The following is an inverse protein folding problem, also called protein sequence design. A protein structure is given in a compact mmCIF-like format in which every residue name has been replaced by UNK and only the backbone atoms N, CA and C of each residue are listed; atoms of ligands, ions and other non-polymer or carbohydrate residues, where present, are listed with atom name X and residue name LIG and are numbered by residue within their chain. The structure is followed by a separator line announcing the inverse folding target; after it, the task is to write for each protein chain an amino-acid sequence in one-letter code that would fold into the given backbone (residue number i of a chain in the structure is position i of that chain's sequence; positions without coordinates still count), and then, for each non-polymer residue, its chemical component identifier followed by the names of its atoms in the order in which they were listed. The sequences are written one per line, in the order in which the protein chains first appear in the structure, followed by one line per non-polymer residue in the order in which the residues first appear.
data_IF_925430258107
#
_entry.id   IF_925430258107
#
_cell.length_a   1.000
_cell.length_b   1.000
_cell.length_c   1.000
_cell.angle_alpha   90.00
_cell.angle_beta   90.00
_cell.angle_gamma   90.00
#
_symmetry.space_group_name_H-M   'P 1'
#
loop_
_entity.id
_entity.type
_entity.pdbx_description
1 polymer ?
#
# COMPACT_ATOMS: atom_id res chain seq x y z
N UNK A 1 19.11 29.21 19.80
CA UNK A 1 18.25 28.15 20.12
C UNK A 1 17.36 28.03 18.71
N UNK A 2 16.78 29.31 18.26
CA UNK A 2 16.14 29.05 17.23
C UNK A 2 16.41 29.01 15.88
N UNK A 3 17.73 29.08 15.27
CA UNK A 3 18.51 29.00 14.63
C UNK A 3 18.37 27.44 13.86
N UNK A 4 18.80 26.41 15.80
CA UNK A 4 19.25 24.96 15.47
C UNK A 4 17.57 24.11 15.35
N UNK A 5 16.83 24.92 15.77
CA UNK A 5 15.32 24.13 15.22
C UNK A 5 15.03 24.36 14.25
N UNK A 6 14.93 25.27 13.56
CA UNK A 6 14.79 25.37 11.80
C UNK A 6 15.48 25.11 11.31
N UNK A 7 17.17 24.30 11.74
CA UNK A 7 17.76 23.54 10.77
C UNK A 7 17.71 21.89 11.06
N UNK A 8 16.92 21.95 12.52
CA UNK A 8 16.97 20.13 12.92
C UNK A 8 15.22 20.21 11.67
N UNK A 9 14.40 21.11 12.06
CA UNK A 9 13.28 20.89 11.05
C UNK A 9 13.08 20.65 9.29
N UNK A 10 14.03 21.62 9.32
CA UNK A 10 14.50 21.63 7.59
C UNK A 10 15.05 20.37 7.15
N UNK A 11 16.20 19.22 8.20
CA UNK A 11 16.45 18.34 7.79
C UNK A 11 15.67 17.17 7.85
N UNK A 12 14.95 17.19 8.38
CA UNK A 12 13.62 16.37 8.66
C UNK A 12 12.72 16.64 7.66
N UNK A 13 12.27 17.82 7.04
CA UNK A 13 11.83 18.03 5.70
C UNK A 13 12.44 17.44 4.43
N UNK A 14 13.63 17.43 4.53
CA UNK A 14 14.59 17.20 2.93
C UNK A 14 15.09 15.38 3.20
N UNK A 15 14.69 15.02 4.13
CA UNK A 15 14.90 13.10 4.78
C UNK A 15 13.66 12.62 4.12
N UNK A 16 12.17 13.57 4.73
CA UNK A 16 11.20 13.09 4.09
C UNK A 16 10.60 13.00 2.67
N UNK A 17 11.00 14.47 1.94
CA UNK A 17 11.35 14.43 0.71
C UNK A 17 11.96 13.70 0.02
N UNK A 18 13.08 13.60 0.14
CA UNK A 18 13.62 12.31 -0.28
C UNK A 18 13.36 10.87 -0.29
N UNK A 19 12.87 10.19 1.13
CA UNK A 19 12.06 8.96 0.96
C UNK A 19 10.65 9.10 -0.40
N UNK A 20 9.96 10.34 -0.13
CA UNK A 20 8.80 10.09 -0.81
C UNK A 20 9.22 10.40 -2.40
N UNK A 21 10.25 10.50 -2.91
CA UNK A 21 11.05 10.58 -4.09
C UNK A 21 11.42 9.27 -4.55
N UNK A 22 12.04 8.46 -3.75
CA UNK A 22 12.46 7.27 -3.66
C UNK A 22 11.43 6.36 -3.82
N UNK A 23 9.95 6.38 -3.05
CA UNK A 23 9.21 5.61 -3.32
C UNK A 23 8.28 6.05 -4.29
N UNK A 24 8.30 7.00 -4.77
CA UNK A 24 7.51 7.32 -6.56
C UNK A 24 8.59 7.17 -7.45
N UNK A 25 9.75 6.71 -7.58
CA UNK A 25 10.59 6.34 -8.73
C UNK A 25 10.64 4.96 -8.46
N UNK A 26 10.30 3.71 -7.30
CA UNK A 26 9.70 2.67 -6.94
C UNK A 26 8.73 2.25 -7.66
N UNK A 27 7.64 2.96 -7.22
CA UNK A 27 6.20 2.70 -8.22
C UNK A 27 5.93 2.93 -9.33
N UNK A 28 6.33 4.14 -10.24
CA UNK A 28 7.24 4.15 -11.87
C UNK A 28 8.24 3.21 -12.24
N UNK A 29 8.84 3.05 -11.50
CA UNK A 29 10.03 1.62 -12.21
C UNK A 29 8.50 0.25 -12.57
N UNK A 30 7.76 -0.04 -11.17
CA UNK A 30 6.65 -0.87 -11.48
C UNK A 30 6.00 -1.01 -12.54
N UNK A 31 5.39 0.33 -12.04
CA UNK A 31 4.24 0.95 -13.26
C UNK A 31 5.05 0.40 -14.87
N UNK A 32 6.03 1.18 -14.98
CA UNK A 32 6.73 1.24 -16.36
C UNK A 32 6.71 -0.59 -17.19
N UNK A 33 7.38 -1.52 -16.20
CA UNK A 33 7.30 -2.94 -16.32
C UNK A 33 6.09 -3.78 -16.55
N UNK A 34 5.01 -3.36 -16.08
CA UNK A 34 3.64 -3.83 -16.07
C UNK A 34 3.05 -3.46 -17.31
N UNK A 35 3.14 -2.65 -18.12
CA UNK A 35 2.27 -1.74 -19.01
C UNK A 35 1.47 -0.87 -18.47
N UNK A 36 1.49 -0.65 -16.73
CA UNK A 36 0.48 0.36 -16.61
C UNK A 36 0.86 1.45 -16.46
N UNK A 37 0.41 2.63 -16.51
CA UNK A 37 0.87 3.97 -16.42
C UNK A 37 1.37 4.11 -14.76
N UNK A 38 1.97 5.43 -14.74
CA UNK A 38 2.34 6.09 -13.21
C UNK A 38 0.74 6.58 -13.14
N UNK A 39 0.00 7.14 -13.79
CA UNK A 39 -1.10 7.77 -13.46
C UNK A 39 -2.25 7.36 -12.92
N UNK A 40 -2.03 5.43 -12.94
CA UNK A 40 -3.13 4.63 -12.35
C UNK A 40 -2.95 4.59 -10.98
N UNK A 41 -1.51 4.54 -10.74
CA UNK A 41 -0.88 4.67 -8.96
C UNK A 41 -1.56 5.91 -8.56
N UNK A 42 -1.37 6.72 -9.20
CA UNK A 42 -1.41 8.18 -8.58
C UNK A 42 -3.31 8.69 -8.60
N UNK A 43 -3.73 7.89 -8.82
CA UNK A 43 -5.31 7.74 -9.59
C UNK A 43 -5.81 6.84 -7.71
N UNK A 44 -5.58 5.71 -7.92
CA UNK A 44 -5.82 4.99 -7.10
C UNK A 44 -5.75 5.53 -5.60
N UNK A 45 -4.23 5.97 -5.29
CA UNK A 45 -3.70 6.97 -4.12
C UNK A 45 -5.07 7.84 -3.82
N UNK A 46 -5.12 9.21 -4.76
CA UNK A 46 -6.27 9.90 -4.85
C UNK A 46 -7.15 9.46 -3.89
N UNK A 47 -7.91 8.35 -4.75
CA UNK A 47 -9.22 7.53 -4.07
C UNK A 47 -9.03 7.23 -2.64
N UNK A 48 -7.64 6.46 -2.18
CA UNK A 48 -7.66 5.79 -1.02
C UNK A 48 -7.45 6.63 0.07
N UNK A 49 -7.38 8.47 -0.27
CA UNK A 49 -7.05 9.92 0.34
C UNK A 49 -8.51 10.01 0.58
N UNK A 50 -9.15 10.34 -0.49
CA UNK A 50 -10.54 10.81 -0.66
C UNK A 50 -11.41 9.70 0.50
N UNK A 51 -11.31 8.71 0.12
CA UNK A 51 -11.92 7.59 1.02
C UNK A 51 -11.98 7.74 2.86
N UNK A 52 -10.45 7.68 2.97
CA UNK A 52 -10.10 8.06 4.48
C UNK A 52 -10.28 9.00 5.06
N UNK A 53 -10.35 10.31 4.27
CA UNK A 53 -10.76 11.48 4.13
C UNK A 53 -12.68 11.41 4.93
N UNK A 54 -12.97 11.16 3.91
CA UNK A 54 -14.95 10.55 4.21
C UNK A 54 -15.17 9.42 5.57
N UNK A 55 -14.50 8.57 5.63
CA UNK A 55 -14.49 8.24 6.46
C UNK A 55 -14.09 8.68 7.92
N UNK A 56 -13.22 9.85 8.15
CA UNK A 56 -12.69 10.72 8.90
C UNK A 56 -11.82 9.61 9.92
N UNK A 57 -11.03 9.01 8.90
CA UNK A 57 -9.05 8.86 9.20
C UNK A 57 -8.44 9.60 9.76
N UNK A 58 -8.17 9.36 11.24
CA UNK A 58 -6.82 9.94 11.66
C UNK A 58 -5.72 10.20 10.94
N UNK A 59 -5.07 12.01 10.46
CA UNK A 59 -4.10 12.47 9.88
C UNK A 59 -3.08 11.57 10.15
N UNK A 60 -2.52 11.36 10.92
CA UNK A 60 -1.65 10.51 11.33
C UNK A 60 -1.31 9.07 10.44
N UNK A 61 -2.69 8.38 10.26
CA UNK A 61 -3.04 7.14 9.78
C UNK A 61 -2.73 7.46 7.98
N UNK A 62 -2.90 8.81 7.34
CA UNK A 62 -3.03 9.22 5.97
C UNK A 62 -1.79 8.94 5.02
N UNK A 63 -0.31 9.22 5.87
CA UNK A 63 0.60 9.08 5.19
C UNK A 63 1.28 7.18 5.41
N UNK A 64 0.88 6.12 5.85
CA UNK A 64 0.68 4.72 5.37
C UNK A 64 0.52 4.66 4.71
N UNK A 65 -1.52 4.92 4.60
CA UNK A 65 -2.04 4.90 3.52
C UNK A 65 -1.92 4.97 2.11
N UNK A 66 -0.93 6.49 2.27
CA UNK A 66 -0.67 7.17 0.88
C UNK A 66 0.40 5.89 0.58
N UNK A 67 1.62 5.85 0.93
CA UNK A 67 3.04 5.07 0.32
C UNK A 67 2.21 3.18 0.21
N UNK A 68 1.08 2.56 1.35
CA UNK A 68 0.54 1.44 0.88
C UNK A 68 -0.30 1.79 -0.56
N UNK A 69 -1.18 2.17 -0.50
CA UNK A 69 -1.80 2.45 -1.93
C UNK A 69 -1.06 2.97 -3.22
N UNK A 70 0.00 3.66 -3.02
CA UNK A 70 1.13 4.00 -3.89
C UNK A 70 2.21 2.56 -4.19
N UNK A 71 2.69 1.86 -3.24
CA UNK A 71 3.43 0.57 -3.42
C UNK A 71 2.65 -0.82 -3.40
N UNK A 72 1.08 -0.60 -3.64
CA UNK A 72 0.15 -2.23 -3.52
C UNK A 72 1.01 -3.25 -4.46
N UNK A 73 1.00 -2.80 -5.91
CA UNK A 73 1.94 -3.19 -6.80
C UNK A 73 3.43 -3.71 -6.52
N UNK A 74 3.98 -2.85 -5.68
CA UNK A 74 5.68 -3.34 -6.42
C UNK A 74 5.97 -4.29 -6.03
N UNK A 75 5.84 -5.51 -4.92
CA UNK A 75 5.88 -7.09 -5.46
C UNK A 75 5.84 -7.69 -6.80
N UNK A 76 5.03 -6.99 -7.94
CA UNK A 76 5.11 -7.33 -9.09
C UNK A 76 6.38 -7.15 -9.60
N UNK A 77 7.32 -6.97 -8.97
CA UNK A 77 8.78 -7.20 -9.41
C UNK A 77 9.84 -8.86 -9.47
N UNK A 78 8.90 -9.37 -8.37
CA UNK A 78 9.21 -10.53 -8.38
C UNK A 78 8.67 -11.54 -8.89
N UNK A 79 7.60 -11.12 -9.54
CA UNK A 79 6.93 -11.93 -10.51
C UNK A 79 7.13 -12.48 -11.62
N UNK A 80 7.37 -13.53 -12.94
CA UNK A 80 8.21 -13.66 -14.01
C UNK A 80 7.61 -12.47 -15.13
N UNK A 81 8.03 -12.06 -16.09
CA UNK A 81 7.79 -11.63 -17.08
C UNK A 81 6.82 -12.23 -17.85
N UNK A 82 6.68 -13.06 -18.22
CA UNK A 82 5.88 -14.24 -18.69
C UNK A 82 4.69 -14.53 -18.01
N UNK A 83 4.53 -13.83 -17.06
CA UNK A 83 3.50 -14.10 -16.47
C UNK A 83 2.89 -12.34 -16.08
N UNK A 84 3.57 -11.40 -16.33
CA UNK A 84 3.04 -10.02 -16.40
C UNK A 84 2.54 -9.26 -17.22
N UNK A 85 3.43 -9.76 -18.49
CA UNK A 85 3.29 -9.00 -19.68
C UNK A 85 2.38 -10.48 -20.95
N UNK A 86 1.51 -11.24 -19.93
CA UNK A 86 0.68 -12.49 -21.28
C UNK A 86 -0.53 -11.29 -21.63
N UNK A 87 0.28 -11.36 -22.92
CA UNK A 87 -0.98 -10.76 -23.92
C UNK A 87 -2.83 -11.74 -23.80
N UNK A 88 -3.82 -11.57 -22.70
CA UNK A 88 -4.42 -12.80 -22.62
C UNK A 88 -4.78 -13.42 -21.10
N UNK A 89 -5.80 -13.66 -20.89
CA UNK A 89 -6.21 -14.62 -19.06
C UNK A 89 -4.95 -15.59 -18.94
N UNK A 90 -4.78 -14.90 -17.54
CA UNK A 90 -3.82 -16.06 -16.52
C UNK A 90 -4.51 -17.47 -16.42
N UNK A 91 -3.84 -18.25 -16.34
CA UNK A 91 -4.07 -19.95 -16.39
C UNK A 91 -4.61 -19.49 -14.76
N UNK A 92 -5.14 -20.75 -14.34
CA UNK A 92 -5.38 -20.89 -12.60
C UNK A 92 -3.78 -20.63 -11.89
N UNK A 93 -2.94 -21.87 -12.75
CA UNK A 93 -1.70 -21.82 -12.02
C UNK A 93 -1.19 -20.66 -12.00
N UNK A 94 -0.72 -19.84 -12.99
CA UNK A 94 -0.98 -18.18 -13.21
C UNK A 94 -0.94 -17.18 -12.52
N UNK A 95 -2.20 -17.39 -12.26
CA UNK A 95 -2.80 -16.46 -11.41
C UNK A 95 -2.31 -16.46 -9.61
N UNK A 96 -2.04 -17.75 -9.38
CA UNK A 96 -1.57 -18.23 -8.59
C UNK A 96 -0.45 -17.47 -7.71
N UNK A 97 0.70 -17.44 -8.92
CA UNK A 97 2.05 -17.02 -8.74
C UNK A 97 1.45 -15.76 -8.91
N UNK A 98 0.96 -14.88 -9.50
CA UNK A 98 0.26 -13.69 -10.33
C UNK A 98 0.02 -13.06 -8.68
N UNK A 99 -0.72 -13.94 -7.45
CA UNK A 99 -1.28 -13.62 -6.17
C UNK A 99 0.05 -13.28 -4.93
N UNK A 100 1.05 -13.63 -5.42
CA UNK A 100 2.44 -13.47 -4.26
C UNK A 100 2.80 -12.28 -4.52
N UNK A 101 2.61 -11.71 -5.33
CA UNK A 101 2.89 -10.13 -5.89
C UNK A 101 2.90 -9.31 -4.18
N UNK A 102 1.41 -9.70 -3.48
CA UNK A 102 1.67 -9.41 -2.33
C UNK A 102 2.69 -9.78 -1.44
N UNK A 103 3.11 -10.98 -1.05
CA UNK A 103 3.95 -11.50 -0.17
C UNK A 103 5.61 -10.59 -0.58
N UNK A 104 5.77 -10.90 -1.70
CA UNK A 104 6.76 -10.39 -1.94
C UNK A 104 7.24 -8.82 -2.14
N UNK A 105 5.79 -8.20 -1.81
CA UNK A 105 5.54 -6.59 -1.70
C UNK A 105 5.69 -6.12 -0.77
N UNK A 106 5.21 -6.92 0.45
CA UNK A 106 5.41 -7.07 1.98
C UNK A 106 7.27 -7.78 2.39
N UNK A 107 7.48 -8.00 1.50
CA UNK A 107 9.08 -8.92 1.96
C UNK A 107 9.97 -7.51 1.19
N UNK A 108 9.44 -6.81 0.31
CA UNK A 108 10.46 -5.71 -0.11
C UNK A 108 10.67 -4.26 0.95
N UNK A 109 9.32 -3.93 1.47
CA UNK A 109 9.12 -3.34 2.35
C UNK A 109 9.48 -3.46 3.57
N UNK A 110 9.82 -4.86 3.84
CA UNK A 110 10.02 -5.35 5.28
C UNK A 110 11.03 -4.66 5.68
N UNK A 111 11.48 -4.30 7.16
CA UNK A 111 12.47 -4.03 7.28
C UNK A 111 13.05 -2.18 7.29
N UNK A 112 12.05 -1.63 6.16
CA UNK A 112 11.85 -0.48 6.70
C UNK A 112 10.97 0.67 7.75
N UNK A 113 11.52 0.94 8.56
CA UNK A 113 10.87 1.57 9.40
C UNK A 113 9.68 2.74 9.35
N UNK A 114 9.85 2.97 8.43
CA UNK A 114 8.79 4.17 7.58
C UNK A 114 8.05 3.89 6.73
N UNK A 115 7.97 2.54 6.37
CA UNK A 115 6.96 1.92 5.93
C UNK A 115 6.10 0.48 6.02
N UNK A 116 6.58 0.47 8.02
CA UNK A 116 5.88 -0.55 8.35
C UNK A 116 4.39 -0.16 8.68
N UNK A 117 3.72 1.34 8.18
CA UNK A 117 2.70 1.44 8.34
C UNK A 117 2.14 0.96 6.76
N UNK A 118 2.62 1.20 5.92
CA UNK A 118 2.65 1.15 4.32
C UNK A 118 2.01 -0.29 4.61
N UNK A 119 2.94 -1.52 5.05
CA UNK A 119 2.91 -2.79 5.15
C UNK A 119 1.07 -3.68 5.41
N UNK A 120 0.87 -2.35 6.16
CA UNK A 120 -0.46 -2.83 6.74
C UNK A 120 -1.64 -2.82 5.67
N UNK A 121 -1.17 -2.21 4.81
CA UNK A 121 -2.29 -1.89 3.37
C UNK A 121 -2.56 -2.89 2.83
N UNK A 122 -1.04 -3.78 2.46
CA UNK A 122 -0.57 -5.09 1.27
C UNK A 122 -1.88 -6.34 1.96
N UNK A 123 -1.60 -6.14 3.09
CA UNK A 123 -1.97 -7.45 3.91
C UNK A 123 -4.02 -7.20 4.01
N UNK A 124 -4.52 -6.15 3.62
CA UNK A 124 -5.96 -5.88 2.99
C UNK A 124 -6.49 -5.88 2.00
N UNK A 125 -5.33 -6.01 0.87
CA UNK A 125 -5.59 -5.83 -0.38
C UNK A 125 -6.20 -7.26 -1.01
N UNK A 126 -5.66 -7.92 -0.57
CA UNK A 126 -5.99 -9.67 -0.74
C UNK A 126 -6.21 -10.69 0.27
N UNK A 127 -7.00 -11.49 0.45
CA UNK A 127 -7.53 -12.26 1.39
C UNK A 127 -6.79 -13.27 1.77
N UNK A 128 -5.42 -12.95 1.86
CA UNK A 128 -4.45 -13.75 2.40
C UNK A 128 -3.89 -13.40 4.12
N UNK A 129 -4.80 -14.59 4.59
CA UNK A 129 -4.22 -15.27 6.13
C UNK A 129 -2.86 -14.53 6.68
N UNK A 130 -2.27 -13.70 7.15
CA UNK A 130 -1.25 -12.76 7.84
C UNK A 130 -0.90 -13.61 8.62
N UNK A 131 -0.87 -15.12 9.06
CA UNK A 131 -0.57 -16.06 10.42
C UNK A 131 1.24 -16.54 9.86
N UNK A 132 1.65 -15.93 8.77
CA UNK A 132 2.93 -16.30 8.54
C UNK A 132 4.09 -15.10 7.80
N UNK A 133 3.45 -13.87 7.98
CA UNK A 133 4.02 -12.85 7.22
C UNK A 133 4.98 -11.89 8.11
N UNK A 134 4.22 -12.02 9.39
CA UNK A 134 4.92 -11.14 10.43
C UNK A 134 5.98 -11.61 11.49
N UNK A 135 7.20 -10.99 11.67
CA UNK A 135 8.63 -11.47 12.56
C UNK A 135 7.85 -10.79 14.19
N UNK A 136 7.47 -11.78 14.89
CA UNK A 136 7.02 -12.24 16.13
C UNK A 136 7.12 -11.17 16.87
N UNK A 137 7.84 -9.91 16.36
CA UNK A 137 8.08 -8.45 17.48
C UNK A 137 7.61 -7.59 17.10
N UNK A 138 6.15 -7.26 16.24
CA UNK A 138 5.40 -6.37 15.81
C UNK A 138 3.78 -7.33 16.18
N UNK A 139 3.22 -7.49 17.32
CA UNK A 139 1.84 -7.69 17.35
C UNK A 139 1.53 -6.43 17.20
N UNK A 140 0.64 -5.88 16.06
CA UNK A 140 0.64 -4.95 15.76
C UNK A 140 -1.24 -5.26 16.37
N UNK A 141 -2.02 -4.60 17.15
CA UNK A 141 -2.93 -4.87 16.95
C UNK A 141 -4.25 -4.25 16.21
N UNK A 142 -4.75 -5.61 15.65
CA UNK A 142 -5.51 -5.33 14.68
C UNK A 142 -6.60 -4.86 15.04
N UNK A 143 -7.15 -3.61 14.05
CA UNK A 143 -8.43 -2.80 14.90
C UNK A 143 -9.33 -3.38 15.65
N UNK A 144 -9.90 -2.95 16.26
CA UNK A 144 -11.21 -3.39 17.25
C UNK A 144 -12.48 -4.35 15.98
N UNK A 145 -12.71 -5.22 15.92
CA UNK A 145 -13.83 -5.82 15.36
C UNK A 145 -14.71 -4.63 15.31
N UNK A 146 -15.33 -3.70 14.29
CA UNK A 146 -16.62 -3.19 14.52
C UNK A 146 -17.76 -3.91 14.45
N UNK A 147 -18.22 -3.62 15.88
CA UNK A 147 -19.99 -4.80 16.03
C UNK A 147 -20.73 -3.90 15.10
N UNK A 148 -20.93 -5.08 14.33
CA UNK A 148 -22.62 -5.09 13.71
C UNK A 148 -23.05 -3.72 12.07
N UNK A 149 -22.93 -4.40 11.47
CA UNK A 149 -23.49 -4.06 10.20
C UNK A 149 -24.60 -5.15 9.91
N UNK A 150 -25.55 -4.71 10.34
CA UNK A 150 -26.76 -6.02 9.80
C UNK A 150 -27.83 -4.90 8.33
N UNK A 151 -27.62 -5.61 7.28
CA UNK A 151 -28.36 -5.16 6.16
C UNK A 151 -29.86 -5.98 6.36
N UNK A 152 -30.97 -4.36 6.98
CA UNK A 152 -31.97 -4.38 6.74
C UNK A 152 -32.47 -3.89 5.48
N UNK A 153 -32.91 -4.50 4.13
CA UNK A 153 -34.02 -4.48 3.03
C UNK A 153 -34.76 -3.18 3.52
N UNK A 154 -35.07 -2.05 2.42
CA UNK A 154 -36.06 -2.21 1.95
C UNK A 154 -35.42 -1.17 0.52
N UNK A 155 -36.00 -1.18 -0.69
CA UNK A 155 -36.28 -0.28 -1.62
C UNK A 155 -37.45 1.02 -1.41
N UNK A 156 -37.05 2.10 -1.49
CA UNK A 156 -38.07 2.92 -2.25
C UNK A 156 -37.90 4.24 -2.25
N UNK A 157 -37.84 5.13 -3.60
CA UNK A 157 -37.84 6.07 -4.06
C UNK A 157 -39.24 6.66 -4.24
N UNK A 158 -39.24 8.47 -4.05
CA UNK A 158 -40.08 9.05 -4.33
C UNK A 158 -39.75 9.57 -5.87
#
# INVERSE_FOLDING_TARGET
MLAMLRHSSGLSRRLLEANLSLVRALGNAVAKRDSDTDAHNYRVTLYAIALAEALGLPATEIPDLVAGAFLHDVGKIGIPDQIVQKPGKLTREEFLIMKTHVLLGLDIVAGNAWLEGAARSFATTTSVSTERAIPTASRVRLFPATRGYSPSSTCSTP
#
